data_IF_079273010857
#
_entry.id   IF_079273010857
#
_cell.length_a   1.000
_cell.length_b   1.000
_cell.length_c   1.000
_cell.angle_alpha   90.00
_cell.angle_beta   90.00
_cell.angle_gamma   90.00
#
_symmetry.space_group_name_H-M   'P 1'
#
loop_
_entity.id
_entity.type
_entity.pdbx_description
1 polymer ?
#
# COMPACT_ATOMS: atom_id res chain seq x y z
N UNK A 1 -13.87 -12.97 43.85
CA UNK A 1 -13.05 -13.36 42.75
C UNK A 1 -11.94 -12.63 42.71
N UNK A 2 -10.55 -12.84 43.38
CA UNK A 2 -9.66 -12.72 43.62
C UNK A 2 -8.95 -13.34 41.97
N UNK A 3 -7.80 -12.13 41.44
CA UNK A 3 -6.88 -12.11 40.50
C UNK A 3 -5.38 -11.49 41.54
N UNK A 4 -5.33 -11.05 42.12
CA UNK A 4 -4.28 -10.65 43.17
C UNK A 4 -2.99 -11.28 43.12
N UNK A 5 -3.33 -12.97 43.31
CA UNK A 5 -2.64 -13.90 43.64
C UNK A 5 -1.81 -14.04 41.76
N UNK A 6 -2.12 -13.37 40.92
CA UNK A 6 -1.49 -13.05 39.74
C UNK A 6 -1.12 -12.12 38.96
N UNK A 7 -1.42 -11.05 39.88
CA UNK A 7 -1.06 -9.34 38.95
C UNK A 7 -2.00 -9.16 38.14
N UNK A 8 -3.18 -10.00 37.87
CA UNK A 8 -3.77 -9.86 36.60
C UNK A 8 -4.86 -8.61 36.48
N UNK A 9 -4.98 -7.75 35.74
CA UNK A 9 -6.34 -6.52 35.33
C UNK A 9 -6.98 -7.14 34.42
N UNK A 10 -8.02 -7.66 35.24
CA UNK A 10 -10.17 -8.15 35.02
C UNK A 10 -9.92 -6.18 33.78
N UNK A 11 -10.83 -6.54 32.68
CA UNK A 11 -11.24 -5.17 32.08
C UNK A 11 -12.62 -5.69 31.42
N UNK A 12 -13.77 -5.25 31.75
CA UNK A 12 -14.72 -5.43 31.06
C UNK A 12 -14.63 -4.71 29.71
N UNK A 13 -14.63 -4.97 28.35
CA UNK A 13 -14.63 -4.04 27.45
C UNK A 13 -15.90 -4.11 26.08
N UNK A 14 -16.87 -3.30 26.61
CA UNK A 14 -18.02 -3.26 25.99
C UNK A 14 -17.55 -2.67 24.40
N UNK A 15 -17.59 -3.04 23.83
CA UNK A 15 -17.32 -2.79 21.96
C UNK A 15 -18.86 -2.85 21.24
N UNK A 16 -19.42 -1.71 21.20
CA UNK A 16 -19.96 -2.13 19.62
C UNK A 16 -19.58 -2.42 18.68
N UNK A 17 -19.87 -3.48 17.84
CA UNK A 17 -19.18 -3.73 16.39
C UNK A 17 -19.85 -2.67 15.45
N UNK A 18 -18.67 -2.07 14.58
CA UNK A 18 -18.96 -1.54 13.52
C UNK A 18 -19.01 -2.83 12.08
N UNK A 19 -19.54 -2.16 11.10
CA UNK A 19 -18.98 -3.10 9.95
C UNK A 19 -17.34 -3.43 9.55
N UNK A 20 -16.84 -2.66 10.60
CA UNK A 20 -15.21 -3.50 10.01
C UNK A 20 -14.84 -3.98 11.64
N UNK A 21 -15.54 -4.12 12.68
CA UNK A 21 -15.01 -4.81 13.77
C UNK A 21 -14.93 -3.71 14.98
N UNK A 22 -14.07 -4.09 15.78
CA UNK A 22 -13.74 -3.06 17.07
C UNK A 22 -13.13 -1.94 16.66
N UNK A 23 -12.14 -1.18 17.45
CA UNK A 23 -11.53 -0.02 17.19
C UNK A 23 -10.30 -0.81 16.88
N UNK A 24 -10.02 -1.07 15.42
CA UNK A 24 -8.67 -1.32 14.56
C UNK A 24 -8.22 -0.02 13.62
N UNK A 25 -7.24 0.87 14.19
CA UNK A 25 -6.42 1.95 12.84
C UNK A 25 -5.76 1.16 12.20
N UNK A 26 -5.10 0.21 12.23
CA UNK A 26 -4.31 -0.58 11.72
C UNK A 26 -4.56 -0.88 10.09
N UNK A 27 -5.68 -1.50 9.57
CA UNK A 27 -6.41 -1.16 8.33
C UNK A 27 -6.33 0.37 7.48
N UNK A 28 -7.01 1.15 8.28
CA UNK A 28 -7.18 2.23 7.50
C UNK A 28 -5.61 3.21 7.23
N UNK A 29 -4.12 2.46 8.04
CA UNK A 29 -3.23 3.60 8.01
C UNK A 29 -2.24 2.35 6.93
N UNK A 30 -2.65 1.12 6.73
CA UNK A 30 -2.28 0.33 6.27
C UNK A 30 -3.12 0.49 4.37
N UNK A 31 -4.43 1.19 4.64
CA UNK A 31 -4.89 1.19 3.03
C UNK A 31 -4.69 2.71 2.39
N UNK A 32 -4.18 3.70 3.43
CA UNK A 32 -3.28 4.98 3.01
C UNK A 32 -2.10 5.01 2.99
N UNK A 33 -1.40 4.06 3.35
CA UNK A 33 -0.32 3.84 2.67
C UNK A 33 0.52 3.48 1.67
N UNK A 34 -0.81 2.18 1.12
CA UNK A 34 -0.53 1.47 -0.01
C UNK A 34 -1.34 3.13 -1.06
N UNK A 35 -2.31 3.59 -1.33
CA UNK A 35 -2.73 4.11 -1.84
C UNK A 35 -1.54 5.83 -1.65
N UNK A 36 -1.27 6.43 -1.01
CA UNK A 36 0.16 7.30 -1.13
C UNK A 36 0.91 7.16 -1.75
N UNK A 37 2.11 5.56 -1.61
CA UNK A 37 2.79 5.04 -2.28
C UNK A 37 2.34 5.12 -4.00
N UNK A 38 1.31 4.12 -4.47
CA UNK A 38 0.65 4.38 -6.06
C UNK A 38 0.45 5.61 -6.48
N UNK A 39 0.03 6.57 -5.47
CA UNK A 39 -0.21 8.02 -6.40
C UNK A 39 1.44 8.56 -6.64
N UNK A 40 1.84 8.65 -5.67
CA UNK A 40 3.48 8.81 -5.94
C UNK A 40 3.86 8.18 -7.07
N UNK A 41 3.97 7.22 -7.67
CA UNK A 41 4.57 5.76 -8.73
C UNK A 41 3.66 6.72 -10.01
N UNK A 42 2.46 6.77 -9.86
CA UNK A 42 1.52 7.20 -11.09
C UNK A 42 1.89 8.32 -11.42
N UNK A 43 2.33 9.44 -10.56
CA UNK A 43 2.98 10.99 -10.94
C UNK A 43 3.93 10.77 -11.42
N UNK A 44 5.21 9.93 -11.24
CA UNK A 44 6.20 9.96 -11.24
C UNK A 44 6.48 9.00 -12.97
N UNK A 45 5.33 7.75 -13.17
CA UNK A 45 5.37 7.08 -14.86
C UNK A 45 4.73 8.01 -15.60
N UNK A 46 3.30 9.13 -15.02
CA UNK A 46 2.54 9.91 -15.82
C UNK A 46 4.11 11.61 -16.43
N UNK A 47 4.67 11.69 -15.34
CA UNK A 47 6.23 12.27 -15.67
C UNK A 47 6.90 12.29 -16.88
N UNK A 48 7.61 10.62 -16.28
CA UNK A 48 8.11 10.38 -17.38
C UNK A 48 7.45 9.97 -18.43
N UNK A 49 6.34 9.53 -18.87
CA UNK A 49 5.68 9.20 -20.20
C UNK A 49 5.37 10.87 -20.90
N UNK A 50 5.50 11.59 -20.03
CA UNK A 50 4.99 12.82 -21.12
C UNK A 50 6.56 14.01 -21.52
N UNK A 51 7.39 13.36 -20.36
CA UNK A 51 8.61 14.15 -21.01
C UNK A 51 9.70 13.42 -21.79
N UNK A 52 9.63 11.80 -21.98
CA UNK A 52 10.11 11.35 -22.78
C UNK A 52 9.23 9.75 -23.35
N UNK A 53 8.22 11.01 -24.18
CA UNK A 53 7.37 9.71 -25.45
C UNK A 53 8.38 8.56 -25.98
N UNK A 54 8.87 7.57 -25.71
CA UNK A 54 9.39 6.59 -26.46
C UNK A 54 8.21 6.07 -27.38
N UNK A 55 8.42 6.00 -28.72
CA UNK A 55 8.15 5.06 -29.66
C UNK A 55 7.65 3.60 -29.38
N UNK A 56 6.16 3.27 -29.19
CA UNK A 56 6.08 1.88 -29.16
C UNK A 56 6.55 1.54 -30.01
N UNK A 57 7.52 0.20 -30.17
CA UNK A 57 7.85 -0.37 -31.37
C UNK A 57 9.07 -0.08 -32.46
N UNK A 58 9.83 1.17 -31.91
CA UNK A 58 10.91 1.26 -32.45
C UNK A 58 11.31 0.35 -32.47
N UNK A 59 12.17 -0.61 -33.73
CA UNK A 59 13.20 -1.28 -34.45
C UNK A 59 14.39 -1.29 -33.95
N UNK A 60 14.80 0.20 -33.60
CA UNK A 60 16.20 0.55 -33.58
C UNK A 60 16.83 -0.39 -32.52
N UNK A 61 16.16 -0.73 -31.44
CA UNK A 61 16.48 -1.21 -30.33
C UNK A 61 17.00 -2.82 -30.57
N UNK A 62 16.89 -2.97 -31.47
CA UNK A 62 16.60 -4.77 -31.86
C UNK A 62 17.88 -5.40 -31.89
N UNK A 63 18.96 -6.05 -31.09
CA UNK A 63 20.51 -6.27 -31.05
C UNK A 63 20.27 -6.62 -32.73
N UNK A 64 19.48 -7.82 -33.51
CA UNK A 64 19.89 -8.70 -34.30
C UNK A 64 20.17 -7.97 -35.14
N UNK A 65 19.12 -6.47 -35.59
CA UNK A 65 19.47 -5.49 -37.01
C UNK A 65 21.19 -4.93 -36.87
N UNK A 66 21.99 -5.01 -35.72
CA UNK A 66 23.30 -4.22 -35.68
C UNK A 66 24.16 -5.27 -36.13
N UNK A 67 23.78 -6.21 -36.49
CA UNK A 67 24.80 -7.74 -36.61
C UNK A 67 24.42 -8.30 -38.35
N UNK A 68 24.09 -7.88 -38.95
CA UNK A 68 23.51 -7.78 -40.08
C UNK A 68 24.20 -6.60 -40.87
#
# INVERSE_FOLDING_TARGET
FVVSAFEGKKSLVLSTTSWFGGRNPFLGVAYITVGSLCMVLSILFFAKHKLSPRKLGDTRYLVWKNNQ
#
